data_IF_024386534981
#
_entry.id   IF_024386534981
#
_cell.length_a   1.000
_cell.length_b   1.000
_cell.length_c   1.000
_cell.angle_alpha   90.00
_cell.angle_beta   90.00
_cell.angle_gamma   90.00
#
_symmetry.space_group_name_H-M   'P 1'
#
loop_
_entity.id
_entity.type
_entity.pdbx_description
1 polymer ?
#
# COMPACT_ATOMS: atom_id res chain seq x y z
N UNK A 1 6.83 1.39 -12.49
CA UNK A 1 6.31 2.15 -13.33
C UNK A 1 6.65 3.92 -12.86
N UNK A 2 6.50 4.17 -11.58
CA UNK A 2 6.94 5.68 -10.86
C UNK A 2 7.84 5.15 -9.29
N UNK A 3 8.70 5.95 -9.01
CA UNK A 3 9.39 5.99 -8.17
C UNK A 3 8.75 6.96 -6.90
N UNK A 4 9.02 6.47 -5.60
CA UNK A 4 7.59 7.22 -4.92
C UNK A 4 8.53 8.82 -4.57
N UNK A 5 9.37 9.23 -5.38
CA UNK A 5 9.75 10.54 -5.30
C UNK A 5 8.91 11.18 -6.00
N UNK A 6 8.77 10.77 -7.29
CA UNK A 6 8.15 10.85 -8.16
C UNK A 6 6.34 11.33 -8.03
N UNK A 7 6.05 10.34 -7.16
CA UNK A 7 4.63 9.83 -6.59
C UNK A 7 4.53 11.07 -5.74
N UNK A 8 5.30 10.96 -4.58
CA UNK A 8 5.53 12.63 -4.14
C UNK A 8 5.13 13.80 -4.56
N UNK A 9 5.78 14.01 -5.30
CA UNK A 9 5.89 15.53 -5.90
C UNK A 9 4.74 15.81 -7.21
N UNK A 10 4.34 14.73 -7.55
CA UNK A 10 2.85 14.49 -8.25
C UNK A 10 1.53 14.80 -7.34
N UNK A 11 1.54 14.26 -5.98
CA UNK A 11 0.77 14.34 -5.35
C UNK A 11 0.65 15.79 -4.86
N UNK A 12 1.87 16.20 -4.12
CA UNK A 12 1.79 17.32 -3.75
C UNK A 12 1.64 18.96 -4.61
N UNK A 13 1.67 18.54 -5.92
CA UNK A 13 1.46 19.62 -6.65
C UNK A 13 0.06 19.58 -6.84
N UNK A 14 -0.93 18.68 -6.69
CA UNK A 14 -2.19 18.41 -6.78
C UNK A 14 -3.21 18.98 -4.89
N UNK A 15 -2.30 18.31 -4.42
CA UNK A 15 -3.14 18.72 -3.09
C UNK A 15 -2.17 18.84 -1.71
N UNK A 16 -2.46 19.57 -0.98
CA UNK A 16 -1.06 19.77 0.65
C UNK A 16 -1.48 18.39 0.99
N UNK A 17 -0.20 18.07 1.30
CA UNK A 17 -0.21 16.98 2.31
C UNK A 17 -0.24 17.22 3.79
N UNK A 18 -0.55 16.43 5.14
CA UNK A 18 -0.76 16.83 6.43
C UNK A 18 0.22 15.83 7.00
N UNK A 19 0.39 15.92 8.07
CA UNK A 19 1.36 14.99 9.44
C UNK A 19 0.15 13.96 9.65
N UNK A 20 1.03 12.73 8.72
CA UNK A 20 -0.14 11.99 9.75
C UNK A 20 -0.35 10.74 8.17
N UNK A 21 -0.38 11.76 6.87
CA UNK A 21 -1.04 10.96 5.29
C UNK A 21 -0.53 9.81 5.34
N UNK A 22 -0.80 8.74 4.70
CA UNK A 22 0.08 7.50 4.53
C UNK A 22 -0.15 7.91 2.28
N UNK A 23 0.16 7.68 2.17
CA UNK A 23 0.70 7.26 0.20
C UNK A 23 0.48 5.71 0.20
N UNK A 24 -0.26 5.68 -0.39
CA UNK A 24 0.14 3.73 -0.81
C UNK A 24 0.53 4.13 -2.32
N UNK A 25 1.34 3.41 -2.64
CA UNK A 25 2.44 3.21 -3.92
C UNK A 25 2.17 2.09 -5.02
N UNK A 26 0.94 1.58 -5.03
CA UNK A 26 0.38 0.93 -5.66
C UNK A 26 1.12 -0.66 -5.56
N UNK A 27 0.39 -1.66 -5.58
CA UNK A 27 0.42 -3.13 -5.84
C UNK A 27 0.92 -3.75 -6.90
N UNK A 28 1.96 -4.92 -6.80
CA UNK A 28 2.73 -5.86 -8.11
C UNK A 28 1.21 -6.53 -8.55
N UNK A 29 1.73 -6.98 -9.67
CA UNK A 29 0.25 -8.05 -9.89
C UNK A 29 0.17 -9.40 -9.18
N UNK A 30 -1.09 -9.74 -9.37
CA UNK A 30 -0.97 -11.46 -8.73
C UNK A 30 -2.24 -10.80 -7.96
N UNK A 31 -2.95 -9.87 -7.83
CA UNK A 31 -4.51 -9.57 -7.09
C UNK A 31 -5.11 -10.98 -7.46
N UNK A 32 -5.52 -11.16 -6.27
CA UNK A 32 -6.80 -12.33 -6.39
C UNK A 32 -8.03 -11.86 -5.32
N UNK A 33 -9.12 -12.80 -5.57
CA UNK A 33 -10.13 -12.99 -4.77
C UNK A 33 -10.24 -13.91 -3.62
N UNK A 34 -10.87 -12.99 -2.54
CA UNK A 34 -10.69 -12.84 -0.70
C UNK A 34 -12.18 -13.77 -0.48
N UNK A 35 -11.71 -14.66 0.28
CA UNK A 35 -13.04 -15.44 1.02
C UNK A 35 -13.12 -15.40 2.64
N UNK A 36 -14.49 -15.62 2.90
CA UNK A 36 -14.41 -15.47 4.37
C UNK A 36 -13.63 -16.50 5.54
N UNK A 37 -13.00 -16.52 5.97
CA UNK A 37 -11.83 -17.29 6.66
C UNK A 37 -10.42 -17.25 6.08
N UNK A 38 -10.82 -16.51 5.16
CA UNK A 38 -9.12 -16.51 4.51
C UNK A 38 -8.06 -15.73 5.20
N UNK A 39 -7.25 -15.93 5.51
CA UNK A 39 -5.88 -15.25 6.38
C UNK A 39 -5.37 -14.51 5.41
N UNK A 40 -4.80 -13.26 5.15
CA UNK A 40 -3.78 -12.51 3.92
C UNK A 40 -2.80 -11.75 5.03
N UNK A 41 -2.00 -12.15 4.39
CA UNK A 41 -0.21 -11.88 4.96
C UNK A 41 0.57 -10.57 3.68
N UNK A 42 1.04 -9.54 4.00
CA UNK A 42 2.30 -9.07 3.35
C UNK A 42 3.09 -8.41 3.93
N UNK A 43 4.20 -9.21 3.62
CA UNK A 43 5.71 -8.83 3.76
C UNK A 43 6.06 -7.85 3.47
N UNK A 44 6.89 -6.65 3.70
CA UNK A 44 7.86 -6.08 3.29
C UNK A 44 9.60 -6.39 3.56
N UNK A 45 10.18 -6.65 3.17
CA UNK A 45 11.97 -7.05 3.55
C UNK A 45 12.21 -5.51 4.61
N UNK A 46 12.61 -6.09 5.87
CA UNK A 46 13.10 -4.94 6.28
C UNK A 46 11.97 -4.17 7.37
N UNK A 47 10.89 -4.15 6.78
CA UNK A 47 9.83 -3.14 7.46
C UNK A 47 9.09 -4.42 8.50
N UNK A 48 8.07 -5.55 7.64
CA UNK A 48 7.62 -6.66 8.46
C UNK A 48 6.56 -7.22 7.66
N UNK A 49 6.01 -7.99 8.54
CA UNK A 49 4.65 -8.76 8.22
C UNK A 49 2.99 -8.27 8.84
N UNK A 50 2.22 -7.63 7.81
CA UNK A 50 0.84 -7.19 8.02
C UNK A 50 0.17 -8.20 7.68
N UNK A 51 -0.36 -9.14 8.82
CA UNK A 51 -1.57 -9.86 8.66
C UNK A 51 -2.90 -9.68 8.71
N UNK A 52 -4.06 -9.94 7.88
CA UNK A 52 -5.54 -10.09 8.63
C UNK A 52 -6.51 -10.97 8.11
N UNK A 53 -6.97 -11.05 8.79
CA UNK A 53 -8.11 -12.14 8.59
C UNK A 53 -9.53 -11.45 8.78
N UNK A 54 -9.98 -12.35 7.16
CA UNK A 54 -11.21 -11.90 6.44
C UNK A 54 -12.28 -12.47 7.41
N UNK A 55 -13.21 -12.03 8.19
CA UNK A 55 -14.21 -12.07 8.47
C UNK A 55 -15.80 -12.07 8.44
#
# INVERSE_FOLDING_TARGET
VFPCGVLFEFITSVMTLEPGDVILTGTPAGVGPLQKGDTVEVEIEGIGTLRNHVA
#
